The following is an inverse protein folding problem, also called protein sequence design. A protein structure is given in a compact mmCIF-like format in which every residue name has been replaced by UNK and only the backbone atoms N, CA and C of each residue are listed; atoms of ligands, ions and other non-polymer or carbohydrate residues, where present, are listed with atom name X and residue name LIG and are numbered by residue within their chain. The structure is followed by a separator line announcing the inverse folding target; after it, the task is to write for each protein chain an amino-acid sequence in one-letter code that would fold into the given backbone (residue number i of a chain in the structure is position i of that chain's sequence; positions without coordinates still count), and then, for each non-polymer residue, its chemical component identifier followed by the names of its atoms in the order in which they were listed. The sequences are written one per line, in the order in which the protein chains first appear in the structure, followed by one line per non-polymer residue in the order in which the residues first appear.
data_IF_304784815876
#
_entry.id   IF_304784815876
#
_cell.length_a   1.000
_cell.length_b   1.000
_cell.length_c   1.000
_cell.angle_alpha   90.00
_cell.angle_beta   90.00
_cell.angle_gamma   90.00
#
_symmetry.space_group_name_H-M   'P 1'
#
loop_
_entity.id
_entity.type
_entity.pdbx_description
1 polymer ?
#
# COMPACT_ATOMS: atom_id res chain seq x y z
N UNK A 1 66.30 -68.29 20.61
CA UNK A 1 65.27 -68.37 20.61
C UNK A 1 64.01 -68.10 19.80
N UNK A 2 63.66 -68.44 18.55
CA UNK A 2 63.61 -69.26 17.27
C UNK A 2 63.59 -69.18 16.40
N UNK A 3 64.17 -69.22 15.01
CA UNK A 3 64.22 -69.60 13.88
C UNK A 3 63.46 -68.85 12.25
N UNK A 4 64.12 -68.95 11.22
CA UNK A 4 63.69 -68.26 9.65
C UNK A 4 62.84 -69.16 9.51
N UNK A 5 61.54 -68.98 8.70
CA UNK A 5 62.29 -68.63 7.23
C UNK A 5 60.74 -67.76 6.78
N UNK A 6 60.22 -68.20 5.39
CA UNK A 6 60.39 -69.25 4.02
C UNK A 6 59.84 -68.21 3.02
N UNK A 7 60.08 -68.72 1.88
CA UNK A 7 59.63 -68.38 0.32
C UNK A 7 58.19 -67.61 0.19
N UNK A 8 58.47 -66.55 -0.84
CA UNK A 8 57.13 -66.32 -2.06
C UNK A 8 56.78 -66.98 -2.81
N UNK A 9 55.32 -66.60 -3.40
CA UNK A 9 55.02 -67.51 -4.57
C UNK A 9 54.83 -66.04 -5.89
N UNK A 10 54.80 -65.50 -6.83
CA UNK A 10 54.09 -65.06 -7.41
C UNK A 10 52.74 -65.85 -8.35
N UNK A 11 52.05 -65.21 -8.83
CA UNK A 11 51.24 -65.56 -9.75
C UNK A 11 50.24 -64.50 -10.82
N UNK A 12 50.37 -64.25 -11.46
CA UNK A 12 49.40 -63.69 -12.85
C UNK A 12 48.35 -62.92 -12.46
N UNK A 13 48.30 -61.49 -12.93
CA UNK A 13 47.28 -61.51 -12.81
C UNK A 13 45.76 -61.81 -13.99
N UNK A 14 44.99 -62.16 -14.30
CA UNK A 14 43.75 -62.03 -15.05
C UNK A 14 43.19 -60.86 -15.45
N UNK A 15 42.51 -60.21 -16.70
CA UNK A 15 41.64 -59.83 -16.75
C UNK A 15 39.88 -60.48 -17.26
N UNK A 16 38.88 -59.97 -17.12
CA UNK A 16 37.68 -60.61 -17.16
C UNK A 16 37.03 -59.35 -17.78
N UNK A 17 36.10 -59.21 -19.00
CA UNK A 17 35.66 -57.85 -19.49
C UNK A 17 34.41 -57.85 -18.73
N UNK A 18 34.09 -56.46 -18.96
CA UNK A 18 32.83 -56.17 -18.14
C UNK A 18 31.85 -56.06 -19.23
N UNK A 19 30.63 -56.10 -19.44
CA UNK A 19 29.57 -55.92 -20.92
C UNK A 19 28.99 -54.73 -20.12
N UNK A 20 28.79 -53.61 -21.13
CA UNK A 20 28.07 -52.87 -21.34
C UNK A 20 26.40 -52.54 -20.68
N UNK A 21 26.20 -51.87 -19.75
CA UNK A 21 24.79 -51.43 -19.16
C UNK A 21 24.65 -49.96 -20.34
N UNK A 22 23.71 -49.48 -21.19
CA UNK A 22 23.51 -48.24 -21.43
C UNK A 22 22.78 -48.06 -19.84
N UNK A 23 23.08 -46.69 -19.65
CA UNK A 23 22.39 -45.94 -18.73
C UNK A 23 22.05 -44.98 -19.22
N UNK A 24 20.66 -44.60 -18.70
CA UNK A 24 19.86 -42.99 -19.50
C UNK A 24 20.53 -42.09 -18.76
N UNK A 25 20.78 -40.60 -19.66
CA UNK A 25 21.12 -39.84 -18.71
C UNK A 25 19.67 -38.60 -18.35
N UNK A 26 19.64 -39.44 -17.22
CA UNK A 26 18.87 -37.74 -16.45
C UNK A 26 19.16 -36.91 -16.62
N UNK A 27 18.30 -35.85 -16.98
CA UNK A 27 18.72 -34.35 -16.28
C UNK A 27 19.17 -34.30 -14.85
N UNK A 28 20.22 -33.06 -14.97
CA UNK A 28 20.44 -32.38 -13.30
C UNK A 28 19.09 -31.74 -12.48
N UNK A 29 18.94 -32.49 -11.08
CA UNK A 29 17.36 -31.58 -11.01
C UNK A 29 17.75 -30.10 -10.95
N UNK A 30 16.78 -29.07 -10.99
CA UNK A 30 16.89 -28.10 -10.89
C UNK A 30 17.47 -27.50 -9.09
N UNK A 31 18.33 -26.26 -9.74
CA UNK A 31 19.09 -25.72 -8.39
C UNK A 31 17.79 -25.05 -7.51
N UNK A 32 18.41 -25.12 -6.62
CA UNK A 32 17.26 -24.80 -4.96
C UNK A 32 16.64 -23.49 -4.99
N UNK A 33 15.40 -23.39 -4.81
CA UNK A 33 14.61 -21.96 -5.27
C UNK A 33 15.59 -20.88 -4.66
N UNK A 34 15.81 -19.27 -5.76
CA UNK A 34 16.13 -17.89 -4.62
C UNK A 34 15.72 -17.78 -3.48
N UNK A 35 14.30 -18.37 -3.05
CA UNK A 35 13.39 -17.81 -1.90
C UNK A 35 13.74 -18.83 -0.81
N UNK A 36 14.87 -20.06 -0.53
CA UNK A 36 15.18 -20.94 0.27
C UNK A 36 15.87 -20.66 1.37
N UNK A 37 16.13 -19.32 1.25
CA UNK A 37 17.25 -18.80 2.40
C UNK A 37 15.94 -17.95 3.41
N UNK A 38 15.65 -18.97 4.79
CA UNK A 38 14.76 -17.60 5.79
C UNK A 38 15.75 -16.43 5.37
N UNK A 39 14.30 -15.73 5.69
CA UNK A 39 14.53 -14.37 5.78
C UNK A 39 15.01 -14.10 7.16
N UNK A 40 16.04 -13.04 7.47
CA UNK A 40 16.61 -13.22 9.30
C UNK A 40 15.59 -12.78 9.74
N UNK A 41 15.17 -13.15 10.79
CA UNK A 41 14.34 -12.79 11.97
C UNK A 41 14.22 -11.57 12.19
N UNK A 42 13.16 -11.22 11.48
CA UNK A 42 12.52 -9.50 11.90
C UNK A 42 13.05 -9.34 13.20
N UNK A 43 13.76 -8.26 13.27
CA UNK A 43 13.85 -8.05 14.92
C UNK A 43 12.97 -7.57 15.93
N UNK A 44 12.99 -7.95 17.26
CA UNK A 44 11.51 -8.56 18.09
C UNK A 44 10.51 -7.36 17.85
N UNK A 45 11.02 -6.06 18.20
CA UNK A 45 10.35 -4.96 17.67
C UNK A 45 10.88 -4.25 16.62
N UNK A 46 9.86 -4.27 15.24
CA UNK A 46 9.60 -2.96 14.67
C UNK A 46 8.58 -2.15 14.99
N UNK A 47 9.46 -0.63 14.86
CA UNK A 47 8.92 0.43 15.70
C UNK A 47 8.07 0.99 15.47
N UNK A 48 7.11 0.53 14.32
CA UNK A 48 5.91 1.32 13.69
C UNK A 48 4.53 0.21 14.02
N UNK A 49 4.08 -0.15 15.26
CA UNK A 49 2.97 -0.57 15.85
C UNK A 49 1.95 0.41 15.69
N UNK A 50 1.45 0.98 14.52
CA UNK A 50 0.18 1.48 14.36
C UNK A 50 -1.36 0.40 14.75
N UNK A 51 -1.18 0.09 15.58
CA UNK A 51 -2.42 -1.06 15.78
C UNK A 51 -3.81 -0.79 16.03
N UNK A 52 -4.00 0.41 16.82
CA UNK A 52 -5.31 1.50 16.93
C UNK A 52 -6.00 1.69 16.04
N UNK A 53 -6.35 1.24 15.02
CA UNK A 53 -6.92 1.93 13.96
C UNK A 53 -8.54 1.97 14.06
N UNK A 54 -8.33 3.69 13.78
CA UNK A 54 -9.97 3.65 13.93
C UNK A 54 -11.10 4.07 12.72
N UNK A 55 -11.47 2.78 12.34
CA UNK A 55 -12.88 3.40 11.27
C UNK A 55 -13.51 4.33 11.37
N UNK A 56 -13.65 5.10 10.66
CA UNK A 56 -14.87 6.03 9.86
C UNK A 56 -15.68 6.06 9.53
N UNK A 57 -16.69 6.30 9.40
CA UNK A 57 -17.98 5.36 8.50
C UNK A 57 -19.30 6.64 8.30
N UNK A 58 -20.57 6.54 7.71
CA UNK A 58 -21.54 7.38 7.84
C UNK A 58 -22.26 7.17 9.19
N UNK A 59 -21.87 6.34 10.26
CA UNK A 59 -22.68 6.72 11.52
C UNK A 59 -21.52 6.93 12.42
N UNK A 60 -20.34 7.77 11.98
CA UNK A 60 -19.53 8.58 12.58
C UNK A 60 -19.99 9.45 12.09
N UNK A 61 -20.80 9.93 11.44
CA UNK A 61 -20.87 11.55 10.85
C UNK A 61 -20.55 12.02 9.73
N UNK A 62 -19.85 10.63 8.71
CA UNK A 62 -19.46 11.29 7.66
C UNK A 62 -20.48 11.21 6.62
N UNK A 63 -20.49 12.20 5.55
CA UNK A 63 -21.69 12.25 5.05
C UNK A 63 -22.31 10.77 3.62
N UNK A 64 -21.25 10.08 3.28
CA UNK A 64 -20.84 9.42 2.68
C UNK A 64 -19.59 8.23 2.79
N UNK A 65 -19.90 6.92 3.06
CA UNK A 65 -18.55 6.21 3.08
C UNK A 65 -17.86 5.81 1.72
N UNK A 66 -17.87 6.61 0.51
CA UNK A 66 -17.01 6.33 -0.73
C UNK A 66 -16.17 7.52 -0.60
N UNK A 67 -15.17 7.16 -0.14
CA UNK A 67 -14.00 8.39 -0.12
C UNK A 67 -13.18 8.92 -1.51
N UNK A 68 -13.04 9.87 -1.88
CA UNK A 68 -12.63 10.16 -2.75
C UNK A 68 -11.15 10.98 -2.38
N UNK A 69 -11.08 11.76 -1.94
CA UNK A 69 -9.72 12.62 -1.26
C UNK A 69 -9.48 12.63 -0.09
N UNK A 70 -8.30 12.72 0.87
CA UNK A 70 -8.02 13.05 2.34
C UNK A 70 -7.27 14.16 2.29
N UNK A 71 -7.18 15.14 3.07
CA UNK A 71 -6.21 16.18 3.53
C UNK A 71 -6.32 16.60 4.46
N UNK A 72 -4.94 16.02 4.77
CA UNK A 72 -4.48 16.09 6.26
C UNK A 72 -3.44 17.82 6.32
N UNK A 73 -4.42 18.73 7.56
CA UNK A 73 -3.95 20.12 7.54
C UNK A 73 -3.90 20.84 8.93
N UNK A 74 -2.45 20.74 9.28
CA UNK A 74 -2.67 20.95 11.66
C UNK A 74 -3.21 19.91 12.20
N UNK A 75 -4.47 20.66 13.01
CA UNK A 75 -5.12 19.85 13.80
C UNK A 75 -6.08 19.54 12.93
N UNK A 76 -6.94 19.07 12.20
CA UNK A 76 -7.85 18.91 11.23
C UNK A 76 -7.24 18.01 10.03
N UNK A 77 -8.57 17.09 9.49
CA UNK A 77 -8.23 16.24 8.09
C UNK A 77 -9.33 16.77 7.56
N UNK A 78 -9.39 17.23 6.10
CA UNK A 78 -10.84 17.28 5.56
C UNK A 78 -10.88 15.83 4.41
N UNK A 79 -11.89 15.22 4.48
CA UNK A 79 -12.19 14.23 3.51
C UNK A 79 -13.10 14.87 2.69
N UNK A 80 -13.01 14.23 1.17
CA UNK A 80 -14.22 14.07 -0.05
C UNK A 80 -14.78 12.96 -0.48
N UNK A 81 -15.78 13.05 -0.32
CA UNK A 81 -16.31 11.65 -0.69
C UNK A 81 -17.60 12.17 -1.76
N UNK A 82 -17.89 10.96 -1.98
CA UNK A 82 -18.88 10.96 -3.48
C UNK A 82 -19.78 11.97 -3.41
N UNK A 83 -20.38 11.95 -2.10
CA UNK A 83 -21.61 13.18 -1.63
C UNK A 83 -21.59 13.84 0.04
N UNK A 84 -20.96 14.95 -0.21
CA UNK A 84 -20.00 15.91 0.69
C UNK A 84 -18.70 16.21 0.59
N UNK A 85 -18.34 16.97 1.96
CA UNK A 85 -17.39 17.23 2.20
C UNK A 85 -17.42 16.83 3.73
N UNK A 86 -16.40 16.80 4.45
CA UNK A 86 -16.34 16.50 5.91
C UNK A 86 -15.31 16.99 6.37
N UNK A 87 -15.01 17.51 8.12
CA UNK A 87 -13.88 17.93 8.55
C UNK A 87 -13.72 17.16 9.93
N UNK A 88 -12.59 15.99 9.79
CA UNK A 88 -12.51 15.62 11.21
C UNK A 88 -11.18 16.31 11.92
N UNK A 89 -11.77 16.23 13.33
CA UNK A 89 -10.35 17.27 14.22
C UNK A 89 -9.53 15.81 15.15
N UNK A 90 -8.35 16.20 14.55
CA UNK A 90 -7.49 14.90 14.56
C UNK A 90 -7.18 14.55 16.56
N UNK A 91 -7.54 15.61 17.51
CA UNK A 91 -7.29 16.14 18.72
C UNK A 91 -8.81 15.21 19.63
N UNK A 92 -9.85 15.17 19.17
CA UNK A 92 -11.16 14.81 19.59
C UNK A 92 -11.36 13.41 18.39
N UNK A 93 -10.93 12.90 17.31
CA UNK A 93 -10.91 12.30 16.63
C UNK A 93 -12.66 11.64 16.34
N UNK A 94 -13.21 13.02 15.77
CA UNK A 94 -14.52 13.22 15.42
C UNK A 94 -14.45 14.15 13.77
N UNK A 95 -15.55 13.83 13.40
CA UNK A 95 -16.39 14.33 12.29
C UNK A 95 -16.80 15.80 13.17
N UNK A 96 -15.92 17.19 13.50
CA UNK A 96 -16.92 18.27 13.42
C UNK A 96 -17.98 18.70 12.68
N UNK A 97 -17.73 18.84 11.02
CA UNK A 97 -18.39 19.03 10.66
C UNK A 97 -18.79 18.69 9.28
N UNK A 98 -19.53 18.65 8.68
CA UNK A 98 -19.59 18.04 7.17
C UNK A 98 -20.77 19.13 6.51
N UNK A 99 -20.24 19.43 4.82
CA UNK A 99 -21.24 20.36 3.97
C UNK A 99 -21.84 19.14 3.25
N UNK A 100 -23.08 19.05 2.72
CA UNK A 100 -23.64 18.41 1.71
C UNK A 100 -24.47 19.73 0.55
N UNK A 101 -24.84 19.59 -0.26
CA UNK A 101 -25.38 20.34 -1.31
C UNK A 101 -26.44 21.21 -0.60
N UNK A 102 -27.19 20.74 0.46
CA UNK A 102 -28.00 20.93 1.10
C UNK A 102 -27.46 22.49 2.07
N UNK A 103 -26.47 22.23 2.74
CA UNK A 103 -25.77 22.88 3.67
C UNK A 103 -24.30 23.77 2.56
N UNK A 104 -24.90 24.51 1.22
CA UNK A 104 -23.98 25.26 0.64
C UNK A 104 -22.85 24.57 -0.06
N UNK A 105 -22.59 23.49 -0.11
CA UNK A 105 -21.74 22.97 -1.07
C UNK A 105 -21.93 23.06 -2.63
N UNK A 106 -21.21 23.49 -3.38
CA UNK A 106 -21.83 23.76 -5.05
C UNK A 106 -21.91 22.69 -5.79
N UNK A 107 -21.20 21.22 -5.24
CA UNK A 107 -21.74 19.86 -5.85
C UNK A 107 -21.41 18.70 -4.70
N UNK A 108 -21.78 17.67 -5.23
CA UNK A 108 -21.70 16.64 -3.89
C UNK A 108 -20.09 15.99 -4.08
N UNK A 109 -19.70 15.75 -5.36
CA UNK A 109 -18.73 14.87 -5.40
C UNK A 109 -17.34 15.72 -5.18
N UNK A 110 -16.70 15.34 -3.83
CA UNK A 110 -15.46 16.37 -3.91
C UNK A 110 -14.36 15.33 -4.00
N UNK A 111 -13.65 15.25 -5.16
CA UNK A 111 -12.79 14.18 -5.43
C UNK A 111 -11.37 14.72 -5.37
N UNK A 112 -10.42 16.01 -5.03
CA UNK A 112 -9.58 16.52 -4.88
C UNK A 112 -9.56 17.91 -3.57
N UNK A 113 -9.02 17.88 -2.84
CA UNK A 113 -8.81 18.80 -1.59
C UNK A 113 -7.48 19.37 -1.26
N UNK A 114 -7.17 20.71 -1.21
CA UNK A 114 -6.03 21.32 -1.47
C UNK A 114 -6.08 22.79 -0.47
N UNK A 115 -5.15 23.09 0.49
CA UNK A 115 -5.10 24.06 2.01
C UNK A 115 -4.00 24.80 1.63
N UNK A 116 -4.12 25.99 1.13
CA UNK A 116 -3.45 27.30 0.77
C UNK A 116 -2.95 27.71 2.38
N UNK A 117 -1.87 27.04 3.12
CA UNK A 117 -0.84 27.53 4.18
C UNK A 117 -0.73 28.79 4.71
N UNK A 118 -1.13 29.89 3.67
CA UNK A 118 -1.09 31.34 4.04
C UNK A 118 -2.10 31.62 4.39
N UNK A 119 -3.91 31.29 3.80
CA UNK A 119 -4.71 32.43 3.94
C UNK A 119 -5.52 31.35 4.59
N UNK A 120 -5.36 30.00 4.67
CA UNK A 120 -6.42 28.54 5.45
C UNK A 120 -7.89 28.56 4.38
N UNK A 121 -7.45 29.07 3.07
CA UNK A 121 -8.56 28.54 1.90
C UNK A 121 -8.61 27.55 1.62
N UNK A 122 -9.53 26.52 1.36
CA UNK A 122 -9.80 25.52 0.78
C UNK A 122 -10.18 25.08 -0.44
N UNK A 123 -9.27 24.77 -1.47
CA UNK A 123 -9.83 24.40 -2.89
C UNK A 123 -10.46 23.37 -2.96
N UNK A 124 -11.21 23.04 -3.63
CA UNK A 124 -11.79 21.60 -3.65
C UNK A 124 -12.22 21.35 -5.17
N UNK A 125 -11.73 20.27 -5.83
CA UNK A 125 -12.06 19.59 -7.24
C UNK A 125 -13.01 19.19 -7.01
N UNK A 126 -14.27 19.27 -8.16
CA UNK A 126 -15.77 18.54 -8.20
C UNK A 126 -15.62 17.56 -9.49
N UNK A 127 -16.31 16.52 -9.35
CA UNK A 127 -16.54 15.91 -10.31
C UNK A 127 -17.28 16.00 -11.46
N UNK A 128 -17.48 16.78 -12.50
CA UNK A 128 -18.87 17.09 -13.30
C UNK A 128 -19.47 18.52 -12.64
N UNK A 129 -19.01 19.26 -11.70
CA UNK A 129 -18.64 20.80 -10.92
C UNK A 129 -17.47 21.30 -10.67
N UNK A 130 -16.51 21.62 -11.57
CA UNK A 130 -15.35 22.51 -11.64
C UNK A 130 -14.59 22.47 -10.39
N UNK A 131 -14.46 23.27 -9.84
CA UNK A 131 -13.97 23.84 -8.97
C UNK A 131 -14.85 25.07 -7.91
N UNK A 132 -14.22 24.38 -6.46
CA UNK A 132 -14.89 25.35 -5.54
C UNK A 132 -13.84 25.86 -4.68
N UNK A 133 -13.92 26.82 -4.03
CA UNK A 133 -13.05 27.43 -2.73
C UNK A 133 -13.74 27.55 -1.23
N UNK A 134 -13.80 27.11 -0.23
CA UNK A 134 -13.97 27.03 1.04
C UNK A 134 -12.85 28.24 1.62
N UNK A 135 -13.77 29.63 2.03
CA UNK A 135 -13.15 30.78 2.22
C UNK A 135 -13.97 31.41 3.74
N UNK A 136 -13.69 31.81 4.31
CA UNK A 136 -14.42 31.98 6.03
C UNK A 136 -15.98 31.76 5.95
N UNK A 137 -15.59 30.76 5.94
CA UNK A 137 -17.57 29.98 5.66
C UNK A 137 -18.18 30.11 5.20
N UNK A 138 -17.70 30.49 3.90
CA UNK A 138 -18.57 30.39 2.62
C UNK A 138 -17.90 29.53 1.63
N UNK A 139 -18.44 28.74 0.07
CA UNK A 139 -17.95 28.38 -0.65
C UNK A 139 -18.28 29.77 -1.87
N UNK A 140 -16.67 30.23 -2.77
CA UNK A 140 -16.88 30.05 -3.62
C UNK A 140 -17.23 29.21 -4.75
N UNK A 141 -17.53 29.65 -6.21
CA UNK A 141 -17.89 28.26 -6.68
C UNK A 141 -17.68 28.85 -8.38
N UNK A 142 -16.78 28.50 -9.28
CA UNK A 142 -15.92 28.54 -10.11
C UNK A 142 -16.21 27.29 -11.52
N UNK A 143 -16.96 27.23 -12.21
CA UNK A 143 -17.25 26.37 -13.41
C UNK A 143 -17.88 27.01 -14.70
N UNK A 144 -17.76 26.27 -15.71
CA UNK A 144 -17.68 26.62 -17.02
C UNK A 144 -18.20 28.29 -17.58
N UNK A 145 -19.79 28.21 -17.03
CA UNK A 145 -20.32 29.50 -17.06
C UNK A 145 -20.20 30.53 -16.64
N UNK A 146 -19.41 30.74 -15.60
CA UNK A 146 -19.05 31.63 -14.80
C UNK A 146 -17.46 32.23 -14.72
N UNK A 147 -16.74 31.07 -14.89
CA UNK A 147 -15.32 31.48 -14.97
C UNK A 147 -14.33 31.36 -16.10
N UNK A 148 -14.69 30.71 -16.97
CA UNK A 148 -14.24 30.46 -18.49
C UNK A 148 -13.08 28.74 -17.93
N UNK A 149 -13.36 28.74 -17.15
CA UNK A 149 -13.11 27.01 -16.96
C UNK A 149 -13.25 26.15 -18.51
N UNK A 150 -12.72 25.27 -18.93
CA UNK A 150 -12.74 24.66 -20.53
C UNK A 150 -13.51 23.40 -20.09
N UNK A 151 -13.43 22.50 -19.21
CA UNK A 151 -14.32 21.72 -18.94
C UNK A 151 -14.31 21.43 -17.61
N UNK A 152 -15.65 20.94 -16.95
CA UNK A 152 -16.16 20.63 -15.23
C UNK A 152 -16.60 19.25 -15.32
#
# INVERSE_FOLDING_TARGET
MRIRVLSAAMLTAGWLAAAAQSAERASPPPGPDPISKPLPAAPDELPYVYTNWKHFTTQNGLPNDHIFSVKADGPRVWVGTEDGLALIEKKSEKVVQTWQEKDGLPFQAVTAIEVDPNTGDVWLGLFGGGLARYSAGRFDHFHQLNSGLVND
#
